data_IF_117655525247
#
_entry.id   IF_117655525247
#
_cell.length_a   1.000
_cell.length_b   1.000
_cell.length_c   1.000
_cell.angle_alpha   90.00
_cell.angle_beta   90.00
_cell.angle_gamma   90.00
#
_symmetry.space_group_name_H-M   'P 1'
#
loop_
_entity.id
_entity.type
_entity.pdbx_description
1 polymer ?
#
# COMPACT_ATOMS: atom_id res chain seq x y z
N UNK A 1 12.14 18.91 22.77
CA UNK A 1 10.69 18.73 22.75
C UNK A 1 10.29 20.25 21.71
N UNK A 2 10.64 21.11 21.52
CA UNK A 2 10.11 21.88 20.19
C UNK A 2 10.23 21.18 19.19
N UNK A 3 11.53 20.77 18.66
CA UNK A 3 12.06 20.05 17.56
C UNK A 3 11.43 18.43 17.15
N UNK A 4 10.37 17.81 17.83
CA UNK A 4 9.62 16.78 17.61
C UNK A 4 8.10 17.09 17.84
N UNK A 5 8.28 18.45 18.03
CA UNK A 5 6.76 19.38 17.92
C UNK A 5 6.77 19.95 16.51
N UNK A 6 7.67 20.58 15.93
CA UNK A 6 7.78 20.83 14.38
C UNK A 6 7.60 19.82 13.30
N UNK A 7 8.33 18.39 13.55
CA UNK A 7 8.27 17.14 12.59
C UNK A 7 6.81 17.08 12.45
N UNK A 8 5.72 17.16 13.65
CA UNK A 8 4.64 16.55 13.53
C UNK A 8 3.48 17.84 13.65
N UNK A 9 3.49 18.79 14.07
CA UNK A 9 2.91 19.84 13.72
C UNK A 9 3.01 20.76 12.20
N UNK A 10 3.77 20.51 11.91
CA UNK A 10 4.00 21.03 10.01
C UNK A 10 3.54 20.09 9.59
N UNK A 11 3.26 20.08 8.15
CA UNK A 11 3.17 19.29 7.34
C UNK A 11 4.45 18.19 6.90
N UNK A 12 5.55 17.80 7.91
CA UNK A 12 6.54 17.87 7.66
C UNK A 12 6.59 15.75 7.78
N UNK A 13 5.86 15.36 8.53
CA UNK A 13 5.54 13.94 7.92
C UNK A 13 5.60 13.85 6.32
N UNK A 14 4.91 15.04 5.69
CA UNK A 14 4.54 15.43 4.32
C UNK A 14 5.91 16.19 4.43
N UNK A 15 7.08 16.68 4.74
CA UNK A 15 8.10 17.07 4.01
C UNK A 15 9.41 16.01 4.12
N UNK A 16 9.02 15.14 5.08
CA UNK A 16 10.03 13.78 5.02
C UNK A 16 9.84 12.84 4.38
N UNK A 17 8.29 12.73 3.98
CA UNK A 17 8.23 12.57 2.53
C UNK A 17 8.30 13.32 1.43
N UNK A 18 8.44 14.75 1.65
CA UNK A 18 8.73 15.39 0.87
C UNK A 18 10.18 16.05 0.31
N UNK A 19 10.69 15.43 1.54
CA UNK A 19 12.24 15.21 0.79
C UNK A 19 12.55 14.18 -0.11
N UNK A 20 11.66 12.76 0.97
CA UNK A 20 11.86 11.49 0.04
C UNK A 20 11.07 11.50 -1.55
N UNK A 21 10.34 12.17 -1.64
CA UNK A 21 9.41 12.71 -3.30
C UNK A 21 9.95 13.61 -4.02
N UNK A 22 11.62 13.60 -4.30
CA UNK A 22 12.24 14.29 -5.34
C UNK A 22 12.40 12.46 -6.10
N UNK A 23 11.19 11.99 -5.87
CA UNK A 23 11.15 10.77 -6.50
C UNK A 23 12.48 10.30 -8.28
N UNK A 24 12.39 11.26 -8.84
CA UNK A 24 12.56 11.48 -10.01
C UNK A 24 14.63 11.80 -9.63
N UNK A 25 15.00 12.53 -9.13
CA UNK A 25 16.40 12.93 -8.85
C UNK A 25 16.46 11.99 -7.67
N UNK A 26 16.02 11.99 -6.25
CA UNK A 26 16.34 10.73 -5.58
C UNK A 26 16.40 9.08 -6.41
N UNK A 27 15.49 8.90 -7.24
CA UNK A 27 16.10 7.73 -7.63
C UNK A 27 17.27 7.85 -8.77
N UNK A 28 17.99 9.17 -9.10
CA UNK A 28 19.04 9.15 -10.16
C UNK A 28 19.86 9.06 -8.92
N UNK A 29 20.28 9.40 -7.65
CA UNK A 29 21.08 9.58 -6.27
C UNK A 29 20.84 8.09 -5.89
N UNK A 30 20.01 7.57 -5.89
CA UNK A 30 19.80 6.34 -5.34
C UNK A 30 20.20 5.21 -6.53
N UNK A 31 20.12 4.82 -7.71
CA UNK A 31 20.62 4.61 -8.67
C UNK A 31 21.93 3.89 -8.41
N UNK A 32 22.68 5.26 -8.22
CA UNK A 32 24.40 4.84 -8.71
C UNK A 32 25.25 4.64 -7.55
N UNK A 33 24.72 4.43 -5.83
CA UNK A 33 25.68 4.57 -4.52
C UNK A 33 25.02 3.73 -3.29
N UNK A 34 23.70 3.34 -3.77
CA UNK A 34 22.36 3.28 -2.14
C UNK A 34 22.62 2.31 -1.56
N UNK A 35 23.07 0.96 -1.83
CA UNK A 35 23.17 0.18 -0.81
C UNK A 35 23.86 -0.03 0.52
N UNK A 36 25.22 0.49 0.00
CA UNK A 36 26.64 0.90 1.02
C UNK A 36 25.84 2.13 2.20
N UNK A 37 25.32 3.16 0.92
CA UNK A 37 24.71 4.14 1.79
C UNK A 37 23.81 3.99 2.86
N UNK A 38 22.89 3.09 2.28
CA UNK A 38 21.73 2.91 3.05
C UNK A 38 21.99 2.08 4.09
N UNK A 39 22.57 1.31 4.24
CA UNK A 39 23.77 0.41 5.78
C UNK A 39 24.78 1.04 6.36
N UNK A 40 25.30 2.40 5.81
CA UNK A 40 25.60 3.12 6.59
C UNK A 40 25.00 3.81 7.38
N UNK A 41 23.90 4.39 6.71
CA UNK A 41 22.93 5.44 7.23
C UNK A 41 21.84 4.79 8.57
N UNK A 42 22.01 3.40 8.61
CA UNK A 42 21.08 2.96 9.34
C UNK A 42 21.63 2.12 10.33
N UNK A 43 22.87 2.29 10.08
CA UNK A 43 24.51 2.42 11.07
C UNK A 43 24.48 3.22 12.11
N UNK A 44 24.24 4.50 11.51
CA UNK A 44 24.46 5.62 12.23
C UNK A 44 23.11 5.71 12.87
N UNK A 45 22.22 5.32 12.51
CA UNK A 45 20.88 5.62 13.07
C UNK A 45 21.06 4.91 14.24
N UNK A 46 21.28 3.48 14.51
CA UNK A 46 21.48 3.00 15.22
C UNK A 46 22.14 2.99 16.57
N UNK A 47 23.38 3.79 16.18
CA UNK A 47 24.55 4.02 17.07
C UNK A 47 23.67 5.06 17.87
N UNK A 48 23.11 6.20 16.90
CA UNK A 48 22.58 7.12 17.72
C UNK A 48 21.30 6.47 18.83
N UNK A 49 20.52 5.75 18.24
CA UNK A 49 19.70 5.17 19.06
C UNK A 49 20.11 4.34 19.96
N UNK A 50 21.45 4.19 20.52
CA UNK A 50 21.73 3.71 21.84
C UNK A 50 22.23 4.86 22.73
N UNK A 51 22.29 6.11 21.94
CA UNK A 51 22.60 6.95 23.17
C UNK A 51 21.74 7.48 23.95
N UNK A 52 21.91 7.99 25.05
CA UNK A 52 20.83 8.81 25.86
C UNK A 52 20.31 10.20 26.03
N UNK A 53 20.58 10.97 24.47
CA UNK A 53 20.01 12.12 24.00
C UNK A 53 19.15 11.83 23.23
N UNK A 54 18.16 13.58 23.03
CA UNK A 54 17.24 13.52 22.30
C UNK A 54 17.50 13.17 21.14
N UNK A 55 18.30 13.24 20.63
CA UNK A 55 18.57 12.54 19.51
C UNK A 55 18.20 11.11 19.63
N UNK A 56 18.50 10.36 19.98
CA UNK A 56 18.40 8.67 20.58
C UNK A 56 16.87 8.60 20.00
N UNK A 57 16.08 9.43 20.72
CA UNK A 57 14.07 9.30 20.42
C UNK A 57 13.70 9.13 18.94
N UNK A 58 14.96 10.54 18.45
CA UNK A 58 15.03 10.78 16.82
C UNK A 58 15.47 9.66 15.96
N UNK A 59 16.11 9.72 16.01
CA UNK A 59 16.95 7.69 15.73
C UNK A 59 15.68 6.39 15.84
N UNK A 60 15.35 6.13 17.12
CA UNK A 60 14.35 4.95 17.17
C UNK A 60 12.99 5.56 16.22
N UNK A 61 12.53 6.91 16.32
CA UNK A 61 11.42 6.87 15.91
C UNK A 61 11.78 6.92 13.96
N UNK A 62 12.63 7.87 13.66
CA UNK A 62 13.11 7.70 12.48
C UNK A 62 12.98 5.41 11.84
N UNK A 63 13.99 4.59 13.00
CA UNK A 63 14.12 4.03 12.50
C UNK A 63 12.65 2.36 12.75
N UNK A 64 12.11 3.22 13.31
CA UNK A 64 10.63 2.70 13.06
C UNK A 64 9.38 2.96 12.42
N UNK A 65 9.29 4.02 11.67
CA UNK A 65 9.27 4.89 10.48
C UNK A 65 9.88 3.85 9.07
N UNK A 66 10.45 3.44 9.41
CA UNK A 66 11.91 3.33 8.21
C UNK A 66 11.67 1.24 8.06
N UNK A 67 11.33 0.86 9.32
CA UNK A 67 10.78 -0.57 8.91
C UNK A 67 9.53 -0.94 9.21
N UNK A 68 8.36 0.12 9.90
CA UNK A 68 7.26 0.09 9.61
C UNK A 68 6.39 0.55 8.11
N UNK A 69 7.02 1.56 7.63
CA UNK A 69 7.11 2.11 6.77
C UNK A 69 6.97 2.36 5.39
N UNK A 70 8.46 2.41 5.64
CA UNK A 70 9.54 2.55 4.06
C UNK A 70 9.54 1.33 3.41
N UNK A 71 9.58 0.27 4.28
CA UNK A 71 10.72 -0.71 4.00
C UNK A 71 9.20 -2.14 3.16
N UNK A 72 7.70 -1.52 3.85
CA UNK A 72 6.43 -2.23 3.11
C UNK A 72 6.64 -1.13 1.71
N UNK A 73 6.09 0.55 1.98
CA UNK A 73 5.82 1.06 0.77
C UNK A 73 6.25 0.99 -0.29
N UNK A 74 7.99 1.19 -0.02
CA UNK A 74 8.89 1.02 -1.15
C UNK A 74 10.05 -0.13 -0.90
N UNK A 75 10.08 -0.62 -0.67
CA UNK A 75 10.66 -2.48 -0.62
C UNK A 75 9.72 -3.40 -0.40
N UNK A 76 9.99 -4.20 -0.19
CA UNK A 76 9.91 -5.81 -0.86
C UNK A 76 8.72 -6.08 0.40
N UNK A 77 8.32 -5.54 1.20
CA UNK A 77 7.61 -5.80 2.28
C UNK A 77 7.87 -5.81 3.23
N UNK A 78 9.25 -6.10 3.49
CA UNK A 78 9.96 -7.42 4.37
C UNK A 78 11.05 -6.15 4.83
N UNK A 79 10.25 -5.44 5.91
CA UNK A 79 10.99 -4.68 7.23
C UNK A 79 11.67 -5.89 8.41
N UNK A 80 12.18 -5.55 9.01
CA UNK A 80 12.46 -6.22 10.40
C UNK A 80 11.90 -5.91 12.01
N UNK A 81 10.57 -6.44 11.49
CA UNK A 81 10.37 -6.59 12.71
C UNK A 81 10.68 -6.45 14.07
N UNK A 82 11.94 -7.72 14.27
CA UNK A 82 12.22 -8.09 15.66
C UNK A 82 12.99 -6.88 15.88
N UNK A 83 13.40 -6.00 15.10
CA UNK A 83 14.47 -4.98 15.54
C UNK A 83 13.71 -3.65 15.89
N UNK A 84 12.47 -3.82 14.89
CA UNK A 84 11.48 -2.72 15.40
C UNK A 84 10.85 -2.73 17.11
N UNK A 85 10.63 -3.64 17.56
CA UNK A 85 9.81 -4.42 18.45
C UNK A 85 10.93 -3.75 19.58
N UNK A 86 12.08 -4.55 19.34
CA UNK A 86 13.33 -4.15 20.39
C UNK A 86 13.50 -2.43 20.50
N UNK A 87 13.52 -1.91 19.55
CA UNK A 87 13.44 -0.65 19.63
C UNK A 87 12.30 0.06 20.60
N UNK A 88 11.19 -0.46 20.47
CA UNK A 88 10.27 -0.07 21.27
C UNK A 88 9.95 -0.38 22.74
N UNK A 89 10.60 -1.45 22.72
CA UNK A 89 10.15 -2.23 23.95
C UNK A 89 10.53 -1.35 25.52
N UNK A 90 11.99 -0.75 25.68
CA UNK A 90 12.39 -0.06 26.54
C UNK A 90 10.94 1.79 27.12
N UNK A 91 10.60 1.97 25.78
CA UNK A 91 9.43 3.19 25.79
C UNK A 91 8.19 2.60 26.17
N UNK A 92 8.02 1.19 26.22
CA UNK A 92 6.44 0.72 26.59
C UNK A 92 6.95 0.34 27.98
N UNK A 93 7.78 0.20 28.78
CA UNK A 93 7.47 0.25 30.22
C UNK A 93 7.80 1.35 30.68
N UNK A 94 8.67 2.27 29.81
CA UNK A 94 8.31 4.25 30.15
C UNK A 94 7.43 4.40 30.09
N UNK A 95 6.54 4.46 28.96
CA UNK A 95 5.81 5.66 28.71
C UNK A 95 4.28 4.78 27.98
N UNK A 96 3.73 3.86 29.05
CA UNK A 96 2.85 2.83 28.62
C UNK A 96 1.31 3.64 28.04
N UNK A 97 0.96 4.91 28.13
CA UNK A 97 0.27 5.13 27.74
C UNK A 97 0.68 6.55 26.73
N UNK A 98 1.55 6.34 26.32
CA UNK A 98 2.06 7.50 25.39
C UNK A 98 1.85 7.38 24.11
N UNK A 99 1.11 8.14 23.17
CA UNK A 99 0.34 7.90 21.96
C UNK A 99 1.28 7.20 20.78
N UNK A 100 2.31 7.97 20.67
CA UNK A 100 3.11 7.62 19.89
C UNK A 100 3.56 5.92 20.61
N UNK A 101 3.95 5.63 21.31
CA UNK A 101 4.08 4.40 21.46
C UNK A 101 2.79 3.33 21.24
N UNK A 102 1.61 3.64 21.60
CA UNK A 102 0.43 2.74 21.45
C UNK A 102 0.23 3.22 19.84
N UNK A 103 0.56 3.43 19.07
CA UNK A 103 0.90 3.74 18.12
C UNK A 103 1.30 3.07 17.34
N UNK A 104 2.57 2.87 17.55
CA UNK A 104 3.57 1.81 16.83
C UNK A 104 3.49 0.23 17.55
N UNK A 105 2.94 -0.16 18.29
CA UNK A 105 2.33 -1.11 19.11
C UNK A 105 1.73 -1.53 18.12
N UNK A 106 0.49 -0.90 17.62
CA UNK A 106 -0.58 -1.24 17.01
C UNK A 106 -0.27 -1.77 15.99
N UNK A 107 0.68 -0.79 15.02
CA UNK A 107 1.36 -0.94 13.91
C UNK A 107 1.98 -2.12 13.48
N UNK A 108 3.12 -2.63 14.52
CA UNK A 108 3.67 -3.94 15.09
C UNK A 108 2.70 -4.99 14.96
N UNK A 109 1.65 -5.07 15.83
CA UNK A 109 0.64 -6.11 15.65
C UNK A 109 -0.13 -6.25 14.29
N UNK A 110 0.22 -5.10 13.77
CA UNK A 110 -1.19 -5.10 12.44
C UNK A 110 -0.19 -5.85 11.21
N UNK A 111 0.93 -5.67 11.16
CA UNK A 111 2.66 -6.17 10.13
C UNK A 111 2.37 -7.17 10.88
N UNK A 112 2.43 -8.12 11.88
CA UNK A 112 2.13 -9.81 12.14
C UNK A 112 0.37 -10.13 11.65
N UNK A 113 -0.32 -9.40 11.03
CA UNK A 113 -1.47 -10.13 10.96
C UNK A 113 -2.29 -10.24 12.03
N UNK A 114 -1.88 -9.81 13.29
CA UNK A 114 -3.00 -9.25 14.47
C UNK A 114 -3.70 -8.42 14.45
N UNK A 115 -4.89 -8.63 14.19
CA UNK A 115 -5.58 -7.31 13.89
C UNK A 115 -6.63 -6.80 14.87
N UNK A 116 -7.20 -8.54 15.76
CA UNK A 116 -7.90 -7.64 16.95
C UNK A 116 -6.91 -6.77 17.93
N UNK A 117 -5.71 -7.52 17.96
CA UNK A 117 -4.75 -6.16 18.95
C UNK A 117 -4.39 -4.93 18.52
N UNK A 118 -4.84 -5.08 17.12
CA UNK A 118 -4.12 -3.56 15.96
C UNK A 118 -5.41 -2.56 16.93
N UNK A 119 -6.72 -3.21 16.28
CA UNK A 119 -7.75 -2.54 16.40
C UNK A 119 -7.76 -1.93 17.80
N UNK A 120 -7.55 -2.60 18.87
CA UNK A 120 -7.85 -2.15 20.16
C UNK A 120 -6.93 -1.12 20.87
N UNK A 121 -5.35 -1.34 19.78
CA UNK A 121 -4.72 -0.45 20.70
C UNK A 121 -4.34 0.84 19.66
N UNK A 122 -5.49 1.11 18.34
CA UNK A 122 -5.51 2.09 17.69
C UNK A 122 -6.28 3.08 18.46
N UNK A 123 -7.16 2.03 18.96
CA UNK A 123 -8.44 3.18 20.08
C UNK A 123 -7.60 3.60 21.20
N UNK A 124 -6.54 2.72 21.87
CA UNK A 124 -6.55 3.06 23.00
C UNK A 124 -5.64 4.54 22.49
N UNK A 125 -4.84 4.75 21.43
CA UNK A 125 -4.15 5.63 20.85
C UNK A 125 -5.07 7.00 20.89
N UNK A 126 -5.96 7.06 20.27
CA UNK A 126 -6.88 7.85 20.08
C UNK A 126 -7.74 8.33 21.40
N UNK A 127 -7.70 7.39 22.38
CA UNK A 127 -8.49 7.26 23.53
C UNK A 127 -7.38 8.32 24.53
N UNK A 128 -6.69 8.12 24.23
CA UNK A 128 -4.92 8.70 24.93
C UNK A 128 -4.68 9.83 25.03
N UNK A 129 -5.43 10.92 24.27
CA UNK A 129 -4.71 12.08 23.88
C UNK A 129 -6.02 12.39 22.73
N UNK A 130 -5.95 13.88 23.04
CA UNK A 130 -7.26 14.89 22.13
C UNK A 130 -6.86 16.16 21.57
N UNK A 131 -4.98 16.79 22.00
CA UNK A 131 -5.00 17.45 21.53
C UNK A 131 -3.87 17.64 20.10
N UNK A 132 -3.39 16.73 19.11
CA UNK A 132 -2.98 16.49 18.05
C UNK A 132 -3.81 15.29 17.78
N UNK A 133 -5.10 16.29 16.81
CA UNK A 133 -5.80 15.10 15.67
C UNK A 133 -4.88 14.20 14.69
N UNK A 134 -3.82 14.88 14.00
CA UNK A 134 -2.79 14.16 13.14
C UNK A 134 -2.54 12.68 13.62
N UNK A 135 -2.07 12.32 15.04
CA UNK A 135 -2.28 11.19 15.27
C UNK A 135 -3.63 10.01 15.42
N UNK A 136 -4.76 10.94 15.56
CA UNK A 136 -5.81 10.51 15.29
C UNK A 136 -5.96 10.28 13.69
N UNK A 137 -5.69 10.88 12.93
CA UNK A 137 -5.70 10.60 11.46
C UNK A 137 -4.85 9.79 10.97
N UNK A 138 -4.19 9.35 11.55
CA UNK A 138 -2.82 8.30 11.46
C UNK A 138 -3.73 6.99 11.57
N UNK A 139 -4.29 7.24 12.56
CA UNK A 139 -5.35 5.80 13.62
C UNK A 139 -6.07 5.34 12.46
N UNK A 140 -6.92 6.41 12.14
CA UNK A 140 -8.38 6.35 11.10
C UNK A 140 -7.58 5.55 10.13
N UNK A 141 -6.31 6.20 9.61
CA UNK A 141 -5.98 5.54 8.20
C UNK A 141 -5.59 3.90 8.61
N UNK A 142 -5.00 3.77 9.87
CA UNK A 142 -4.68 2.38 10.15
C UNK A 142 -6.06 1.24 10.60
N UNK A 143 -6.71 2.20 11.28
CA UNK A 143 -8.10 1.08 11.67
C UNK A 143 -9.16 0.84 10.15
N UNK A 144 -9.00 2.02 9.09
CA UNK A 144 -9.60 1.93 8.18
C UNK A 144 -9.05 0.65 7.32
N UNK A 145 -7.65 0.49 7.19
CA UNK A 145 -7.26 -0.64 6.33
C UNK A 145 -7.20 -1.85 7.13
N UNK A 146 -7.26 -1.69 8.56
CA UNK A 146 -7.37 -3.40 9.73
C UNK A 146 -8.52 -3.89 9.08
N UNK A 147 -9.75 -2.97 9.39
CA UNK A 147 -11.20 -3.50 8.54
C UNK A 147 -11.24 -3.65 7.53
N UNK A 148 -10.63 -2.97 6.53
CA UNK A 148 -10.70 -3.63 5.13
C UNK A 148 -10.17 -4.64 4.42
N UNK A 149 -8.50 -5.47 5.58
CA UNK A 149 -8.45 -6.73 5.79
C UNK A 149 -9.19 -7.63 5.79
N UNK A 150 -10.16 -6.91 6.97
CA UNK A 150 -11.11 -8.09 7.66
C UNK A 150 -12.79 -8.10 6.23
N UNK A 151 -12.72 -7.35 5.62
CA UNK A 151 -13.63 -7.27 5.23
C UNK A 151 -14.88 -6.45 6.03
N UNK A 152 -15.11 -5.74 6.88
CA UNK A 152 -15.56 -4.89 7.70
C UNK A 152 -15.77 -4.00 6.95
N UNK A 153 -16.81 -3.57 5.53
CA UNK A 153 -16.84 -2.66 4.50
C UNK A 153 -16.95 -0.99 5.50
N UNK A 154 -18.36 -1.76 6.65
CA UNK A 154 -19.09 -0.09 7.30
C UNK A 154 -17.96 0.08 8.42
N UNK A 155 -16.96 -0.54 9.05
CA UNK A 155 -16.49 -0.23 9.83
C UNK A 155 -15.39 0.55 9.12
N UNK A 156 -14.77 -0.16 8.13
CA UNK A 156 -13.81 0.76 7.06
C UNK A 156 -14.51 1.98 6.68
N UNK A 157 -15.37 2.35 6.06
CA UNK A 157 -16.29 3.42 5.70
C UNK A 157 -16.18 4.64 6.72
N UNK A 158 -16.20 4.17 8.01
CA UNK A 158 -16.91 5.29 9.24
C UNK A 158 -15.32 5.76 9.28
N UNK A 159 -13.88 5.26 9.17
CA UNK A 159 -12.99 5.79 9.50
C UNK A 159 -12.44 6.33 7.81
N UNK A 160 -13.02 5.82 6.58
CA UNK A 160 -12.20 6.53 5.80
C UNK A 160 -13.74 8.25 5.70
N UNK A 161 -14.61 7.96 5.64
CA UNK A 161 -15.57 9.05 6.24
C UNK A 161 -15.41 10.21 7.18
N UNK A 162 -14.41 10.07 7.78
CA UNK A 162 -13.80 10.88 9.04
C UNK A 162 -11.94 11.24 7.99
N UNK A 163 -11.29 10.92 7.86
CA UNK A 163 -10.26 11.22 6.64
C UNK A 163 -10.70 11.99 5.95
N UNK A 164 -11.72 11.77 4.90
CA UNK A 164 -12.07 12.63 4.14
C UNK A 164 -13.07 14.19 4.47
N UNK A 165 -13.31 13.99 6.03
CA UNK A 165 -14.01 15.19 6.57
C UNK A 165 -13.06 16.16 6.89
N UNK A 166 -12.07 15.15 7.49
CA UNK A 166 -11.19 15.94 9.02
C UNK A 166 -9.98 16.49 8.15
N UNK A 167 -9.26 15.55 7.20
CA UNK A 167 -7.91 15.49 6.77
C UNK A 167 -7.58 16.10 5.59
N UNK A 168 -6.59 17.10 5.68
CA UNK A 168 -6.04 17.75 4.52
C UNK A 168 -5.25 17.53 3.67
N UNK A 169 -4.89 15.93 3.97
CA UNK A 169 -3.23 15.54 3.39
C UNK A 169 -2.99 14.79 2.00
N UNK A 170 -4.53 14.11 1.75
CA UNK A 170 -4.75 14.23 0.39
C UNK A 170 -6.02 13.66 -0.07
N UNK A 171 -6.82 14.77 -0.06
CA UNK A 171 -8.45 14.95 -0.46
C UNK A 171 -8.70 13.95 -1.61
N UNK A 172 -7.84 14.24 -2.37
CA UNK A 172 -8.00 13.25 -3.44
C UNK A 172 -7.99 11.63 -3.40
N UNK A 173 -7.14 11.34 -2.21
CA UNK A 173 -7.14 10.23 -2.07
C UNK A 173 -8.10 9.39 -1.27
N UNK A 174 -8.37 10.14 -0.38
CA UNK A 174 -9.52 10.14 1.05
C UNK A 174 -10.96 9.84 0.12
N UNK A 175 -10.85 10.56 -0.90
CA UNK A 175 -12.65 10.49 -1.82
C UNK A 175 -12.30 9.46 -2.40
N UNK A 176 -11.45 9.20 -3.16
CA UNK A 176 -11.19 7.76 -3.74
C UNK A 176 -11.42 6.51 -3.18
N UNK A 177 -10.52 6.68 -1.41
CA UNK A 177 -10.57 5.57 -0.79
C UNK A 177 -12.09 5.50 -0.34
N UNK A 178 -12.58 6.20 0.08
CA UNK A 178 -14.63 6.16 0.55
C UNK A 178 -15.00 5.71 -0.64
N UNK A 179 -15.27 6.31 -2.20
CA UNK A 179 -15.99 5.79 -2.80
C UNK A 179 -15.29 4.09 -2.94
N UNK A 180 -14.08 4.03 -2.78
CA UNK A 180 -13.63 2.14 -3.33
C UNK A 180 -14.17 1.49 -2.59
N UNK A 181 -14.21 1.56 -0.78
CA UNK A 181 -14.93 1.02 0.07
C UNK A 181 -16.00 0.94 0.01
N UNK A 182 -16.69 1.89 -0.04
CA UNK A 182 -18.40 1.84 -0.43
C UNK A 182 -18.64 1.04 -1.72
N UNK A 183 -18.09 0.88 -2.66
CA UNK A 183 -18.52 0.11 -3.91
C UNK A 183 -17.90 -1.84 -3.50
N UNK A 184 -17.39 -1.66 -2.27
CA UNK A 184 -17.34 -3.04 -1.92
C UNK A 184 -18.64 -3.61 -0.70
N UNK A 185 -19.66 -2.76 -0.25
CA UNK A 185 -20.68 -2.76 0.20
C UNK A 185 -21.77 -3.37 -0.59
N UNK A 186 -23.02 -4.28 0.53
CA UNK A 186 -24.26 -4.82 -0.61
C UNK A 186 -24.79 -3.64 -0.79
N UNK A 187 -25.69 -3.35 -1.47
CA UNK A 187 -26.91 -2.78 -1.76
C UNK A 187 -27.34 -1.84 -0.58
N UNK A 188 -28.08 -2.69 0.52
CA UNK A 188 -28.52 -2.31 1.50
C UNK A 188 -28.00 -1.71 2.56
N UNK A 189 -26.71 -2.16 3.02
CA UNK A 189 -25.80 -1.56 3.66
C UNK A 189 -25.16 -0.12 3.16
N UNK A 190 -25.19 -0.04 1.57
CA UNK A 190 -24.68 1.18 0.39
C UNK A 190 -26.09 2.31 0.84
N UNK A 191 -27.36 1.86 0.60
CA UNK A 191 -29.01 2.43 1.39
C UNK A 191 -28.64 3.17 2.30
N UNK A 192 -27.80 2.13 3.78
CA UNK A 192 -28.09 3.00 4.76
C UNK A 192 -27.10 3.90 4.88
N UNK A 193 -26.24 4.32 4.39
CA UNK A 193 -24.98 5.44 4.42
C UNK A 193 -25.62 6.86 3.55
N UNK A 194 -26.05 6.76 2.96
CA UNK A 194 -26.96 7.45 1.75
C UNK A 194 -25.74 8.84 1.12
N UNK A 195 -24.75 8.04 1.01
CA UNK A 195 -23.46 8.13 0.21
C UNK A 195 -24.14 8.11 -1.55
N UNK A 196 -23.30 8.92 -2.74
CA UNK A 196 -23.82 8.59 -4.02
C UNK A 196 -22.35 8.23 -4.71
N UNK A 197 -21.90 7.01 -4.56
CA UNK A 197 -20.40 6.17 -4.92
C UNK A 197 -20.53 7.05 -6.15
N UNK A 198 -20.74 7.14 -7.40
CA UNK A 198 -20.77 7.65 -9.11
C UNK A 198 -20.78 8.92 -8.47
N UNK A 199 -21.14 9.68 -7.93
CA UNK A 199 -20.85 11.08 -7.54
C UNK A 199 -19.58 11.19 -6.72
N UNK A 200 -19.40 10.50 -5.68
CA UNK A 200 -18.04 10.15 -4.89
C UNK A 200 -16.70 10.52 -5.96
N UNK A 201 -16.64 9.38 -7.26
CA UNK A 201 -15.65 9.37 -7.90
C UNK A 201 -15.57 10.54 -8.91
N UNK A 202 -16.78 10.82 -9.37
CA UNK A 202 -16.40 12.47 -9.70
C UNK A 202 -15.60 13.35 -9.59
N UNK A 203 -16.10 13.51 -7.98
CA UNK A 203 -15.00 14.55 -7.33
C UNK A 203 -14.15 14.79 -7.34
N UNK A 204 -13.52 13.23 -7.69
CA UNK A 204 -11.83 12.97 -7.01
C UNK A 204 -10.82 14.07 -7.93
N UNK A 205 -11.32 14.91 -9.31
CA UNK A 205 -10.51 15.25 -10.24
C UNK A 205 -10.11 16.40 -9.48
N UNK A 206 -11.32 17.08 -9.38
CA UNK A 206 -11.41 18.57 -8.35
C UNK A 206 -10.91 18.23 -7.09
N UNK A 207 -9.96 17.70 -6.89
CA UNK A 207 -9.61 17.27 -5.10
C UNK A 207 -8.23 17.24 -5.46
N UNK A 208 -8.17 16.97 -6.28
CA UNK A 208 -6.17 17.05 -6.47
C UNK A 208 -5.30 18.13 -6.21
N UNK A 209 -4.60 18.33 -5.31
CA UNK A 209 -3.48 18.43 -4.85
C UNK A 209 -1.68 18.81 -6.24
N UNK A 210 -1.38 19.89 -6.02
CA UNK A 210 -0.15 19.80 -6.47
C UNK A 210 1.14 20.12 -5.32
N UNK A 211 2.21 18.94 -5.27
CA UNK A 211 3.50 19.50 -4.28
C UNK A 211 4.65 19.70 -5.11
N UNK A 212 5.25 21.11 -4.49
CA UNK A 212 6.49 21.47 -5.49
C UNK A 212 6.03 21.17 -7.07
N UNK A 213 5.02 21.82 -7.21
CA UNK A 213 4.32 21.99 -8.47
C UNK A 213 4.63 20.62 -9.23
N UNK A 214 4.60 19.34 -8.42
CA UNK A 214 4.45 18.16 -8.99
C UNK A 214 2.94 17.72 -8.80
N UNK A 215 2.05 16.86 -9.64
CA UNK A 215 0.86 16.32 -9.11
C UNK A 215 2.04 14.44 -8.17
N UNK A 216 0.79 14.30 -7.19
CA UNK A 216 1.28 12.85 -6.87
C UNK A 216 0.99 12.01 -7.33
N UNK A 217 1.88 10.60 -7.58
CA UNK A 217 1.32 9.73 -8.04
C UNK A 217 0.37 8.96 -7.65
N UNK A 218 -0.25 8.64 -7.07
CA UNK A 218 -1.36 8.04 -6.12
C UNK A 218 -2.66 8.86 -6.29
N UNK A 219 -2.63 10.00 -6.24
CA UNK A 219 -3.88 10.77 -6.73
C UNK A 219 -3.76 10.82 -8.04
N UNK A 220 -2.82 10.92 -9.07
CA UNK A 220 -2.99 10.61 -10.52
C UNK A 220 -3.34 9.25 -11.14
N UNK A 221 -2.94 8.20 -10.10
CA UNK A 221 -3.50 7.07 -10.63
C UNK A 221 -5.07 6.90 -10.21
N UNK A 222 -5.85 7.51 -9.05
CA UNK A 222 -6.49 7.60 -8.78
C UNK A 222 -7.96 8.51 -9.80
N UNK A 223 -7.16 9.54 -9.88
CA UNK A 223 -8.06 10.43 -10.85
C UNK A 223 -7.93 9.50 -12.21
N UNK A 224 -7.14 8.65 -12.46
CA UNK A 224 -7.37 7.67 -14.20
C UNK A 224 -8.17 6.89 -13.59
N UNK A 225 -8.64 6.55 -12.55
CA UNK A 225 -9.69 5.07 -12.73
C UNK A 225 -10.78 6.11 -12.32
N UNK A 226 -11.00 7.19 -11.53
CA UNK A 226 -12.45 7.99 -11.47
C UNK A 226 -12.79 8.23 -13.13
N UNK A 227 -12.26 8.06 -13.87
CA UNK A 227 -12.23 8.58 -15.39
C UNK A 227 -13.92 7.57 -15.80
N UNK A 228 -13.58 7.08 -15.38
CA UNK A 228 -15.03 5.73 -15.72
C UNK A 228 -16.63 6.11 -15.91
N UNK A 229 -16.17 7.20 -14.31
CA UNK A 229 -17.18 7.91 -13.92
C UNK A 229 -17.74 8.94 -14.59
N UNK A 230 -16.57 9.80 -15.22
CA UNK A 230 -17.07 11.04 -15.59
C UNK A 230 -17.00 11.16 -17.03
N UNK A 231 -16.67 10.60 -17.78
CA UNK A 231 -16.49 10.42 -19.32
C UNK A 231 -17.69 10.72 -19.67
N UNK A 232 -18.19 12.00 -20.62
CA UNK A 232 -19.41 12.16 -21.48
C UNK A 232 -19.77 11.49 -22.05
N UNK A 233 -18.43 10.64 -22.50
CA UNK A 233 -18.99 9.95 -24.12
C UNK A 233 -19.15 8.27 -23.12
N UNK A 234 -19.47 8.24 -21.90
CA UNK A 234 -19.88 6.75 -21.18
C UNK A 234 -21.02 7.15 -20.16
N UNK A 235 -21.83 6.52 -20.89
CA UNK A 235 -23.32 6.55 -20.14
C UNK A 235 -23.76 5.25 -20.61
N UNK A 236 -24.01 4.34 -19.34
CA UNK A 236 -24.03 5.15 -18.04
C UNK A 236 -22.46 4.86 -17.70
N UNK A 237 -22.19 5.07 -16.20
CA UNK A 237 -20.62 5.19 -15.67
C UNK A 237 -20.51 3.81 -15.64
N UNK A 238 -19.67 3.42 -16.00
CA UNK A 238 -18.82 2.15 -15.63
C UNK A 238 -17.95 1.74 -14.58
N UNK A 239 -18.82 1.05 -13.81
CA UNK A 239 -18.27 0.97 -12.53
C UNK A 239 -16.65 0.38 -12.38
N UNK A 240 -15.98 0.29 -11.73
CA UNK A 240 -14.76 -0.37 -11.31
C UNK A 240 -15.08 -1.94 -10.80
N UNK A 241 -14.43 -3.08 -11.33
CA UNK A 241 -14.68 -4.37 -10.36
C UNK A 241 -14.58 -4.25 -8.90
N UNK A 242 -13.45 -4.40 -8.12
CA UNK A 242 -12.81 -4.61 -6.89
C UNK A 242 -11.91 -3.28 -6.74
N UNK A 243 -12.51 -1.86 -6.75
CA UNK A 243 -11.58 -0.85 -6.36
C UNK A 243 -10.62 -0.65 -5.19
N UNK A 244 -11.30 -1.00 -4.13
CA UNK A 244 -10.55 -1.03 -2.64
C UNK A 244 -9.61 -2.29 -2.84
N UNK A 245 -9.52 -3.42 -3.17
CA UNK A 245 -8.28 -4.64 -3.61
C UNK A 245 -7.53 -3.74 -4.18
N UNK A 246 -7.62 -3.28 -5.63
CA UNK A 246 -7.01 -2.50 -5.86
C UNK A 246 -6.16 -1.89 -5.49
N UNK A 247 -6.52 -0.80 -4.52
CA UNK A 247 -5.71 -0.15 -3.59
C UNK A 247 -5.09 -0.73 -3.04
N UNK A 248 -5.81 -1.66 -2.26
CA UNK A 248 -4.70 -2.46 -0.98
C UNK A 248 -3.76 -2.61 -1.58
N UNK A 249 -3.79 -3.40 -2.97
CA UNK A 249 -1.92 -3.68 -3.90
C UNK A 249 -1.06 -2.77 -3.87
N UNK A 250 -2.16 -1.12 -4.10
CA UNK A 250 -1.11 0.03 -4.32
C UNK A 250 -1.01 0.22 -3.12
N UNK A 251 -0.95 -0.24 -1.85
CA UNK A 251 -0.66 0.35 -1.02
C UNK A 251 0.58 -1.15 -0.11
N UNK A 252 0.78 -2.13 -1.00
CA UNK A 252 1.51 -3.32 -0.52
C UNK A 252 0.16 -3.98 0.95
N UNK A 253 -0.78 -4.06 0.60
CA UNK A 253 -1.45 -4.17 1.86
C UNK A 253 -1.68 -6.11 1.71
N UNK A 254 -1.33 -6.50 0.20
CA UNK A 254 -1.77 -7.89 0.56
C UNK A 254 -0.48 -8.23 1.19
N UNK A 255 0.86 -8.09 1.48
CA UNK A 255 2.14 -8.64 2.40
C UNK A 255 1.43 -8.65 3.78
N UNK A 256 0.52 -7.82 3.75
CA UNK A 256 -0.10 -8.14 5.68
C UNK A 256 -1.31 -8.99 5.68
N UNK A 257 -1.91 -8.84 5.03
CA UNK A 257 -3.06 -10.07 4.58
C UNK A 257 -2.87 -11.57 4.86
N UNK A 258 -1.72 -11.66 3.75
CA UNK A 258 -0.75 -12.75 3.57
C UNK A 258 -0.24 -13.21 4.76
N UNK A 259 -0.24 -12.93 5.91
CA UNK A 259 0.08 -13.11 7.26
C UNK A 259 -1.07 -14.21 7.83
N UNK A 260 -2.00 -14.50 7.33
CA UNK A 260 -3.11 -14.57 7.56
C UNK A 260 -4.20 -15.37 6.76
N UNK A 261 -4.22 -16.67 6.77
CA UNK A 261 -4.45 -17.73 5.33
C UNK A 261 -6.28 -17.73 5.46
N UNK A 262 -6.85 -17.00 6.56
CA UNK A 262 -8.18 -16.84 7.02
C UNK A 262 -8.74 -15.75 6.00
N UNK A 263 -8.24 -14.42 6.47
CA UNK A 263 -8.44 -13.45 5.74
C UNK A 263 -7.96 -13.50 4.49
N UNK A 264 -6.80 -13.88 3.81
CA UNK A 264 -6.31 -14.08 2.28
C UNK A 264 -7.28 -15.03 1.83
N UNK A 265 -8.29 -15.87 2.26
CA UNK A 265 -8.92 -17.03 1.56
C UNK A 265 -10.00 -16.11 1.76
N UNK A 266 -10.49 -15.24 2.40
CA UNK A 266 -11.46 -14.10 2.35
C UNK A 266 -11.55 -13.45 1.38
N UNK A 267 -10.42 -12.78 1.54
CA UNK A 267 -10.30 -11.85 0.07
C UNK A 267 -9.99 -13.12 -1.27
N UNK A 268 -9.89 -13.72 -1.42
CA UNK A 268 -9.41 -15.05 -2.48
C UNK A 268 -11.11 -14.96 -3.13
N UNK A 269 -11.97 -15.49 -2.47
CA UNK A 269 -13.34 -15.60 -2.39
C UNK A 269 -14.23 -14.26 -2.98
N UNK A 270 -13.93 -13.31 -2.19
CA UNK A 270 -14.26 -11.78 -3.13
C UNK A 270 -13.70 -11.96 -4.31
N UNK A 271 -12.71 -12.53 -4.52
CA UNK A 271 -11.85 -11.93 -5.90
C UNK A 271 -12.81 -13.18 -6.88
N UNK A 272 -13.04 -14.34 -6.29
CA UNK A 272 -13.19 -15.14 -7.38
C UNK A 272 -14.76 -14.96 -8.05
N UNK A 273 -15.44 -14.28 -7.10
CA UNK A 273 -16.42 -13.54 -7.49
C UNK A 273 -16.99 -12.36 -8.06
N UNK A 274 -15.67 -11.76 -8.17
CA UNK A 274 -15.55 -10.26 -9.22
C UNK A 274 -15.46 -11.34 -10.47
N UNK A 275 -14.67 -12.51 -10.38
CA UNK A 275 -14.07 -13.35 -11.80
C UNK A 275 -15.29 -13.65 -12.59
N UNK A 276 -16.11 -14.43 -11.89
CA UNK A 276 -17.32 -15.03 -11.93
C UNK A 276 -18.20 -13.83 -12.66
N UNK A 277 -18.68 -12.79 -11.70
CA UNK A 277 -19.05 -11.22 -12.95
C UNK A 277 -19.02 -10.90 -13.98
N UNK A 278 -17.19 -10.98 -14.24
CA UNK A 278 -17.05 -10.12 -15.30
C UNK A 278 -17.07 -11.26 -16.42
N UNK A 279 -17.08 -12.60 -16.37
CA UNK A 279 -16.89 -13.65 -17.39
C UNK A 279 -18.61 -14.14 -18.23
N UNK A 280 -19.57 -14.05 -16.88
CA UNK A 280 -20.81 -14.00 -17.07
C UNK A 280 -21.66 -12.36 -17.34
N UNK A 281 -20.86 -11.58 -17.70
CA UNK A 281 -21.18 -9.98 -18.14
C UNK A 281 -21.62 -9.62 -19.62
N UNK A 282 -23.34 -9.72 -19.61
CA UNK A 282 -24.20 -9.98 -21.12
C UNK A 282 -23.63 -8.85 -22.06
N UNK A 283 -22.90 -7.99 -21.31
CA UNK A 283 -22.56 -6.41 -21.98
C UNK A 283 -21.15 -6.13 -21.62
N UNK A 284 -20.04 -6.91 -21.71
CA UNK A 284 -18.49 -6.39 -21.35
C UNK A 284 -18.66 -5.18 -21.90
N UNK A 285 -17.89 -4.13 -21.11
CA UNK A 285 -17.27 -2.89 -21.35
C UNK A 285 -16.17 -2.66 -21.80
N UNK A 286 -15.86 -1.55 -22.53
CA UNK A 286 -14.23 -1.05 -23.22
C UNK A 286 -13.04 -1.70 -22.38
N UNK A 287 -13.41 -1.41 -20.94
CA UNK A 287 -12.60 -1.98 -19.73
C UNK A 287 -12.44 -3.76 -19.53
N UNK A 288 -13.40 -4.30 -19.97
CA UNK A 288 -13.06 -5.64 -19.52
C UNK A 288 -11.96 -6.46 -19.52
N UNK A 289 -10.90 -6.31 -20.70
CA UNK A 289 -9.54 -7.11 -20.83
C UNK A 289 -8.58 -6.37 -19.46
N UNK A 290 -8.92 -5.45 -19.07
CA UNK A 290 -7.95 -4.25 -18.25
C UNK A 290 -8.81 -4.74 -16.85
N UNK A 291 -9.63 -5.12 -16.34
CA UNK A 291 -10.47 -5.57 -15.37
C UNK A 291 -10.48 -7.09 -15.06
N UNK A 292 -10.44 -7.62 -16.11
CA UNK A 292 -10.25 -9.34 -16.00
C UNK A 292 -8.94 -9.34 -15.77
N UNK A 293 -7.22 -8.29 -16.29
CA UNK A 293 -6.18 -8.85 -15.63
C UNK A 293 -6.03 -8.15 -14.69
N UNK A 294 -6.81 -7.31 -13.58
CA UNK A 294 -6.68 -7.03 -12.58
C UNK A 294 -7.01 -8.00 -11.64
N UNK A 295 -8.38 -8.90 -11.77
CA UNK A 295 -9.25 -9.89 -11.21
C UNK A 295 -7.72 -11.21 -11.01
N UNK A 296 -7.46 -11.07 -12.16
CA UNK A 296 -6.62 -12.81 -12.51
C UNK A 296 -5.14 -12.26 -11.19
N UNK A 297 -4.47 -10.47 -11.89
CA UNK A 297 -3.37 -10.01 -11.18
C UNK A 297 -3.27 -10.83 -9.27
N UNK A 298 -4.80 -9.91 -8.45
CA UNK A 298 -5.30 -10.02 -7.51
C UNK A 298 -5.39 -11.47 -7.19
N UNK A 299 -5.96 -12.14 -8.25
CA UNK A 299 -6.43 -13.90 -7.76
C UNK A 299 -4.62 -14.12 -7.20
N UNK A 300 -3.83 -14.25 -7.91
CA UNK A 300 -2.61 -14.88 -8.38
C UNK A 300 -2.01 -14.35 -6.78
N UNK A 301 -2.32 -13.28 -6.66
CA UNK A 301 -1.34 -12.65 -5.59
C UNK A 301 -1.61 -13.48 -4.13
N UNK A 302 -3.51 -13.90 -3.61
CA UNK A 302 -4.03 -14.61 -2.88
C UNK A 302 -3.29 -15.77 -3.18
N UNK A 303 -3.52 -16.42 -4.25
CA UNK A 303 -3.04 -17.63 -4.14
C UNK A 303 -1.47 -18.05 -3.52
N UNK A 304 -0.35 -16.93 -4.35
CA UNK A 304 0.99 -17.04 -4.09
C UNK A 304 1.06 -16.72 -2.14
N UNK A 305 0.45 -16.09 -1.78
CA UNK A 305 0.19 -15.73 -0.10
C UNK A 305 -0.59 -17.13 0.45
N UNK A 306 -1.25 -18.01 0.08
CA UNK A 306 -2.00 -19.35 0.55
C UNK A 306 -0.67 -20.51 0.21
N UNK A 307 0.16 -19.69 -0.61
CA UNK A 307 1.44 -20.86 -1.00
C UNK A 307 1.32 -21.72 -2.22
N UNK A 308 -0.19 -21.74 -2.89
CA UNK A 308 -0.66 -22.54 -3.88
C UNK A 308 -0.05 -21.71 -5.44
N UNK A 309 1.08 -21.80 -5.47
CA UNK A 309 2.40 -21.29 -6.30
C UNK A 309 1.91 -21.94 -7.66
N UNK A 310 1.77 -22.91 -8.23
CA UNK A 310 1.16 -23.37 -9.58
C UNK A 310 -0.07 -22.40 -9.82
N UNK A 311 -1.00 -21.94 -9.18
CA UNK A 311 -2.09 -21.92 -9.95
C UNK A 311 -1.84 -20.10 -10.02
N UNK A 312 -1.13 -19.72 -8.95
CA UNK A 312 -0.75 -18.50 -9.19
C UNK A 312 0.11 -18.05 -10.11
N UNK A 313 1.32 -18.81 -10.52
CA UNK A 313 1.69 -18.74 -11.59
C UNK A 313 0.96 -18.74 -13.30
N UNK A 314 -0.27 -19.37 -13.25
CA UNK A 314 -0.87 -19.62 -13.89
C UNK A 314 -1.78 -18.21 -14.24
N UNK A 315 -2.47 -17.29 -12.99
CA UNK A 315 -2.73 -16.40 -12.91
C UNK A 315 -1.97 -15.18 -13.91
N UNK A 316 -0.81 -15.28 -13.14
CA UNK A 316 0.01 -14.30 -13.76
C UNK A 316 0.01 -14.31 -15.45
N UNK A 317 0.56 -15.26 -15.64
CA UNK A 317 0.92 -15.70 -17.18
C UNK A 317 -0.61 -15.66 -17.72
N UNK A 318 -1.58 -15.26 -17.63
CA UNK A 318 -3.18 -14.91 -17.98
C UNK A 318 -2.67 -14.02 -18.54
N UNK A 319 -2.65 -12.75 -17.48
CA UNK A 319 -2.51 -11.98 -17.38
C UNK A 319 -1.33 -11.03 -18.41
N UNK A 320 -0.08 -11.61 -18.25
CA UNK A 320 0.37 -11.17 -19.59
C UNK A 320 0.59 -11.63 -20.85
N UNK A 321 -0.12 -13.04 -21.06
CA UNK A 321 -0.36 -13.18 -22.18
C UNK A 321 -1.79 -12.13 -22.78
N UNK A 322 -2.52 -11.46 -22.03
CA UNK A 322 -3.39 -10.64 -22.45
C UNK A 322 -3.04 -9.14 -22.58
N UNK A 323 -1.51 -9.09 -22.58
CA UNK A 323 -1.13 -7.60 -22.71
C UNK A 323 -1.50 -6.38 -24.14
N UNK A 324 -1.78 -7.17 -25.21
CA UNK A 324 -2.12 -6.81 -26.50
C UNK A 324 -4.09 -6.72 -26.15
N UNK A 325 -4.59 -6.96 -25.16
CA UNK A 325 -6.13 -6.55 -24.93
C UNK A 325 -5.92 -5.56 -23.94
N UNK A 326 -4.73 -4.95 -23.34
CA UNK A 326 -4.88 -4.01 -22.28
C UNK A 326 -4.97 -2.78 -22.74
N UNK A 327 -6.22 -1.95 -22.86
CA UNK A 327 -6.34 -0.54 -23.38
C UNK A 327 -5.93 0.72 -22.58
N UNK A 328 -5.73 0.69 -20.70
CA UNK A 328 -5.96 1.79 -20.02
C UNK A 328 -4.95 1.80 -19.09
N UNK A 329 -5.00 -0.05 -18.24
CA UNK A 329 -4.58 0.03 -17.39
C UNK A 329 -3.08 -0.96 -17.32
N UNK A 330 -2.26 -0.43 -18.42
CA UNK A 330 -0.44 -0.55 -18.64
C UNK A 330 0.15 -1.12 -17.79
N UNK A 331 -0.01 -0.44 -16.46
CA UNK A 331 0.56 -0.73 -15.23
C UNK A 331 -0.23 -2.34 -14.73
N UNK A 332 -0.34 -3.35 -15.30
CA UNK A 332 -0.61 -4.27 -14.80
C UNK A 332 0.15 -5.34 -15.19
N UNK A 333 0.69 -5.00 -16.33
CA UNK A 333 1.96 -5.88 -17.11
C UNK A 333 3.35 -5.69 -16.06
N UNK A 334 4.13 -4.59 -16.02
CA UNK A 334 4.93 -4.64 -15.23
C UNK A 334 5.02 -4.89 -13.47
N UNK A 335 3.85 -4.81 -13.25
CA UNK A 335 3.59 -4.96 -11.74
C UNK A 335 3.44 -6.61 -11.68
N UNK A 336 2.69 -6.94 -13.15
CA UNK A 336 2.78 -8.89 -12.61
C UNK A 336 3.86 -9.56 -12.97
N UNK A 337 4.47 -8.86 -14.00
CA UNK A 337 6.09 -9.58 -14.35
C UNK A 337 6.45 -9.64 -12.77
N UNK A 338 6.77 -7.93 -12.19
CA UNK A 338 7.35 -8.22 -10.61
C UNK A 338 6.68 -8.77 -9.58
N UNK A 339 5.56 -9.24 -9.60
CA UNK A 339 5.16 -10.35 -8.53
C UNK A 339 5.43 -11.90 -9.20
N UNK A 340 5.17 -12.18 -9.98
CA UNK A 340 5.79 -13.84 -11.18
C UNK A 340 7.54 -13.64 -10.69
N UNK A 341 7.95 -12.51 -10.63
CA UNK A 341 9.56 -12.84 -10.28
C UNK A 341 9.83 -12.90 -8.65
N UNK A 342 8.77 -12.18 -8.06
CA UNK A 342 8.43 -12.32 -6.26
C UNK A 342 8.22 -13.97 -5.93
N UNK A 343 7.52 -14.12 -6.92
CA UNK A 343 7.18 -16.19 -6.60
C UNK A 343 7.89 -16.89 -7.13
N UNK A 344 8.49 -16.31 -8.06
CA UNK A 344 9.77 -17.32 -8.81
C UNK A 344 10.98 -17.37 -7.34
N UNK A 345 11.33 -15.75 -7.04
CA UNK A 345 12.32 -15.90 -5.73
C UNK A 345 11.94 -16.78 -4.41
N UNK A 346 10.45 -17.07 -4.25
CA UNK A 346 9.97 -17.42 -3.05
C UNK A 346 10.11 -19.25 -3.65
N UNK A 347 10.18 -19.80 -5.07
CA UNK A 347 10.35 -20.93 -5.42
C UNK A 347 11.82 -21.49 -5.14
N UNK A 348 12.67 -20.36 -4.44
CA UNK A 348 14.37 -20.56 -5.05
C UNK A 348 14.48 -20.73 -6.20
N UNK A 349 14.01 -20.01 -7.89
CA UNK A 349 14.47 -19.79 -8.83
C UNK A 349 14.64 -18.35 -9.21
N UNK A 350 16.18 -17.91 -8.69
CA UNK A 350 16.46 -16.66 -8.68
C UNK A 350 16.99 -15.89 -9.79
N UNK A 351 17.24 -17.12 -11.00
CA UNK A 351 17.56 -16.83 -12.41
C UNK A 351 16.03 -16.52 -12.83
N UNK A 352 15.22 -17.09 -12.87
CA UNK A 352 14.09 -16.64 -13.58
C UNK A 352 13.73 -15.22 -12.73
N UNK A 353 13.30 -15.28 -11.26
CA UNK A 353 13.40 -14.33 -10.74
C UNK A 353 13.70 -13.08 -11.08
N UNK A 354 15.20 -12.86 -11.37
CA UNK A 354 16.05 -11.84 -11.60
C UNK A 354 15.30 -11.25 -13.80
N UNK A 355 15.17 -11.97 -13.97
CA UNK A 355 15.12 -12.10 -15.12
C UNK A 355 13.50 -11.31 -15.64
N UNK A 356 12.44 -11.72 -14.78
CA UNK A 356 11.18 -11.14 -14.63
C UNK A 356 11.07 -9.57 -13.96
N UNK A 357 12.34 -9.82 -13.07
CA UNK A 357 11.90 -8.38 -12.12
C UNK A 357 12.87 -7.36 -13.08
N UNK A 358 13.69 -7.89 -13.70
CA UNK A 358 14.43 -6.85 -15.17
C UNK A 358 13.51 -6.27 -15.91
N UNK A 359 12.58 -7.59 -16.50
CA UNK A 359 12.18 -6.96 -17.67
C UNK A 359 10.51 -6.30 -17.73
N UNK A 360 10.20 -6.40 -16.22
CA UNK A 360 9.61 -5.57 -16.01
C UNK A 360 9.74 -3.72 -15.54
N UNK A 361 11.55 -3.75 -15.39
CA UNK A 361 11.97 -2.00 -15.72
C UNK A 361 12.31 -1.90 -16.57
N UNK A 362 13.02 -2.92 -17.68
CA UNK A 362 13.36 -2.44 -18.96
C UNK A 362 12.44 -2.14 -19.98
N UNK A 363 11.70 -3.09 -19.97
CA UNK A 363 10.84 -3.11 -20.94
C UNK A 363 9.03 -2.29 -21.23
N UNK A 364 9.12 -1.54 -20.05
CA UNK A 364 8.03 -1.05 -19.84
C UNK A 364 8.05 0.27 -19.13
N UNK A 365 7.45 1.79 -20.00
CA UNK A 365 7.34 3.02 -19.41
C UNK A 365 6.23 3.88 -19.22
N UNK A 366 6.60 4.91 -19.01
CA UNK A 366 5.43 5.78 -18.95
C UNK A 366 3.93 5.43 -18.23
N UNK A 367 3.89 4.19 -17.56
CA UNK A 367 2.43 3.66 -16.87
C UNK A 367 2.31 4.57 -15.19
N UNK A 368 1.25 4.15 -14.78
CA UNK A 368 1.00 4.28 -13.79
C UNK A 368 1.28 3.63 -12.51
N UNK A 369 2.05 4.53 -11.61
CA UNK A 369 3.10 3.76 -10.51
C UNK A 369 4.47 3.50 -10.71
N UNK A 370 4.73 3.99 -11.97
CA UNK A 370 6.06 3.75 -12.16
C UNK A 370 7.05 3.64 -11.64
N UNK A 371 7.34 4.88 -11.20
CA UNK A 371 8.02 5.20 -10.13
C UNK A 371 8.56 4.76 -8.87
N UNK A 372 6.92 4.36 -8.75
CA UNK A 372 7.07 2.97 -7.02
C UNK A 372 7.31 1.62 -7.42
N UNK A 373 7.14 1.40 -8.46
CA UNK A 373 7.51 -0.24 -8.75
C UNK A 373 9.02 -0.16 -9.36
N UNK A 374 10.10 0.66 -9.63
CA UNK A 374 11.06 1.15 -9.88
C UNK A 374 12.07 0.98 -8.63
N UNK A 375 11.39 1.44 -7.44
CA UNK A 375 11.92 1.24 -5.83
C UNK A 375 11.83 -0.30 -5.57
N UNK A 376 10.80 -0.53 -6.03
CA UNK A 376 10.19 -1.76 -5.48
C UNK A 376 11.53 -2.66 -6.28
N UNK A 377 10.91 -3.02 -7.01
CA UNK A 377 12.40 -3.99 -8.28
C UNK A 377 13.80 -3.21 -7.74
N UNK A 378 14.47 -2.24 -7.48
CA UNK A 378 15.69 -2.33 -6.61
C UNK A 378 15.86 -2.48 -5.22
N UNK A 379 14.92 -2.95 -4.44
CA UNK A 379 14.50 -3.56 -3.30
C UNK A 379 14.99 -4.61 -3.13
N UNK A 380 13.72 -5.72 -4.38
CA UNK A 380 14.38 -7.12 -4.65
C UNK A 380 15.06 -7.39 -5.21
N UNK A 381 15.66 -6.68 -6.55
CA UNK A 381 16.95 -6.69 -6.98
C UNK A 381 18.16 -7.00 -5.71
N UNK A 382 18.37 -5.99 -5.15
CA UNK A 382 19.32 -5.63 -4.29
C UNK A 382 19.17 -7.24 -2.94
N UNK A 383 17.96 -7.57 -2.87
CA UNK A 383 18.04 -9.16 -2.23
C UNK A 383 18.13 -10.33 -2.93
N UNK A 384 18.48 -10.23 -3.95
CA UNK A 384 18.64 -11.27 -4.71
C UNK A 384 20.25 -11.10 -5.04
N UNK A 385 20.92 -10.22 -5.02
CA UNK A 385 22.40 -10.35 -4.73
C UNK A 385 22.96 -10.79 -3.73
N UNK A 386 21.95 -10.54 -2.70
CA UNK A 386 22.77 -10.65 -1.37
C UNK A 386 22.64 -12.23 -0.95
N UNK A 387 21.93 -13.22 -1.60
CA UNK A 387 21.87 -14.85 -0.93
C UNK A 387 22.74 -15.41 -1.78
N UNK A 388 23.81 -16.17 -1.00
CA UNK A 388 24.74 -16.67 -1.19
C UNK A 388 24.17 -17.78 -2.60
N UNK A 389 24.91 -17.50 -3.43
CA UNK A 389 25.19 -18.80 -4.48
C UNK A 389 25.91 -19.51 -3.54
N UNK A 390 24.66 -21.08 -3.46
CA UNK A 390 25.26 -21.86 -3.22
C UNK A 390 26.08 -22.36 -4.89
N UNK A 391 27.21 -22.59 -4.24
CA UNK A 391 28.11 -23.60 -5.03
C UNK A 391 28.27 -24.79 -4.69
N UNK A 392 28.29 -25.96 -5.58
CA UNK A 392 27.96 -27.21 -5.41
C UNK A 392 29.11 -27.26 -4.56
#
# INVERSE_FOLDING_TARGET
>A
YDILVDVFRDENMISFIKGGIKIRTSYQIYNNSCCVLQEFGLSQLRDGAGSHSLRSILCVLTLLLYHTYVCLILGTGEGNLVEAEALLEPYIERFPRGAIILFYSARLALLRGNFENALVKFQECISAQQQWRQIHHLCYWELMWCHSFQQQWREAYRYADLLCRESRWSKAIYMYQKAAILSMMSEEELKTTGEDVVELFRQVEGLKQRLAGKSIPTEKFAIRKSRRYTSATISPPVKLVIPALEMMYVWNGFTIVGKRADATESLLITIERAEEQLRNDPNPSEFHPDDQCLVQMLKGLCLKYLGRLLQAELCFTQVLSSEKLIRYDHYLIPFTLYELGLLYKQQGNYVKATRFIEDAKLNYKDYSMESRLHFRIHAALSSLKGSPTNSP
#
